data_IF_412297669179
#
_entry.id   IF_412297669179
#
_cell.length_a   1.000
_cell.length_b   1.000
_cell.length_c   1.000
_cell.angle_alpha   90.00
_cell.angle_beta   90.00
_cell.angle_gamma   90.00
#
_symmetry.space_group_name_H-M   'P 1'
#
loop_
_entity.id
_entity.type
_entity.pdbx_description
1 polymer ?
#
# COMPACT_ATOMS: atom_id res chain seq x y z
N UNK A 1 2.26 7.39 -26.80
CA UNK A 1 0.93 6.61 -27.23
C UNK A 1 0.04 7.01 -26.22
N UNK A 2 -1.62 7.05 -26.20
CA UNK A 2 -1.87 7.05 -25.23
C UNK A 2 -2.29 5.82 -24.12
N UNK A 3 -2.58 4.62 -25.02
CA UNK A 3 -2.68 3.33 -23.94
C UNK A 3 -1.54 3.30 -23.14
N UNK A 4 -0.02 3.71 -23.09
CA UNK A 4 0.53 3.59 -22.30
C UNK A 4 0.39 4.39 -21.03
N UNK A 5 -0.24 5.08 -21.26
CA UNK A 5 -0.98 6.24 -20.09
C UNK A 5 -1.60 5.49 -19.16
N UNK A 6 -2.44 4.41 -19.90
CA UNK A 6 -3.12 3.74 -19.14
C UNK A 6 -3.03 2.24 -18.55
N UNK A 7 -1.70 2.02 -18.37
CA UNK A 7 -1.46 0.74 -18.03
C UNK A 7 -1.45 0.58 -16.54
N UNK A 8 -2.38 -0.45 -16.31
CA UNK A 8 -2.58 -1.01 -14.74
C UNK A 8 -1.58 -2.12 -14.38
N UNK A 9 -1.31 -2.58 -13.34
CA UNK A 9 -0.51 -3.57 -12.60
C UNK A 9 -1.60 -3.75 -11.46
N UNK A 10 -1.08 -5.00 -10.75
CA UNK A 10 -1.63 -5.97 -9.38
C UNK A 10 -0.61 -5.57 -8.70
N UNK A 11 -0.23 -5.62 -7.45
CA UNK A 11 0.82 -6.12 -6.73
C UNK A 11 -0.04 -6.21 -5.36
N UNK A 12 0.82 -7.36 -4.45
CA UNK A 12 0.76 -7.40 -2.97
C UNK A 12 1.65 -7.23 -2.72
N UNK A 13 1.39 -6.19 -1.34
CA UNK A 13 2.81 -5.39 -0.59
C UNK A 13 2.38 -5.29 0.44
N UNK A 14 3.55 -4.73 1.42
CA UNK A 14 3.46 -4.28 2.90
C UNK A 14 3.60 -2.37 2.68
N UNK A 15 2.59 -1.94 3.48
CA UNK A 15 2.66 -0.11 3.54
C UNK A 15 3.81 -0.31 4.72
N UNK A 16 4.97 0.06 4.14
CA UNK A 16 6.28 0.53 5.11
C UNK A 16 5.36 1.64 6.24
N UNK A 17 5.30 2.41 5.28
CA UNK A 17 5.21 3.94 5.81
C UNK A 17 4.40 4.83 4.71
N UNK A 18 3.58 6.22 5.70
CA UNK A 18 3.10 6.89 4.35
C UNK A 18 3.72 8.37 5.21
N UNK A 19 3.88 9.71 4.33
CA UNK A 19 2.99 10.77 4.19
C UNK A 19 2.15 11.36 3.98
N UNK A 20 1.75 12.46 4.25
CA UNK A 20 0.72 13.50 3.70
C UNK A 20 1.41 14.00 2.79
N UNK A 21 0.38 14.03 1.46
CA UNK A 21 1.14 15.41 0.54
C UNK A 21 -0.23 16.02 0.16
N UNK A 22 0.11 17.19 -0.27
CA UNK A 22 -1.38 18.00 -0.87
C UNK A 22 -2.45 18.15 -0.01
N UNK A 23 -3.71 18.17 -0.31
CA UNK A 23 -4.47 18.64 0.82
C UNK A 23 -5.09 16.78 1.08
N UNK A 24 -5.28 16.09 0.31
CA UNK A 24 -6.02 15.37 0.31
C UNK A 24 -5.22 13.66 0.23
N UNK A 25 -4.16 13.44 -0.33
CA UNK A 25 -3.10 12.49 -0.82
C UNK A 25 -2.69 12.23 0.10
N UNK A 26 -1.74 10.84 -0.31
CA UNK A 26 -0.99 10.06 0.46
C UNK A 26 0.29 9.67 -0.32
N UNK A 27 1.69 9.96 0.18
CA UNK A 27 2.53 9.15 -0.89
C UNK A 27 2.87 7.92 0.06
N UNK A 28 2.60 6.56 -0.01
CA UNK A 28 3.04 4.97 0.61
C UNK A 28 4.64 4.92 0.22
N UNK A 29 5.78 4.38 1.23
CA UNK A 29 6.61 3.54 0.60
C UNK A 29 5.67 1.81 0.94
N UNK A 30 5.89 1.28 -0.15
CA UNK A 30 5.67 -0.49 -0.22
C UNK A 30 6.85 -0.84 -0.43
N UNK A 31 6.59 -1.98 -0.12
CA UNK A 31 7.57 -3.12 -0.43
C UNK A 31 6.88 -4.58 -1.00
N UNK A 32 6.72 -4.90 -2.02
CA UNK A 32 6.57 -6.50 -2.68
C UNK A 32 7.78 -7.19 -2.81
N UNK A 33 7.63 -8.86 -3.21
CA UNK A 33 8.20 -9.54 -3.49
C UNK A 33 8.98 -9.39 -4.67
N UNK A 34 7.84 -8.85 -6.19
CA UNK A 34 8.33 -8.73 -7.36
C UNK A 34 8.76 -7.27 -7.52
N UNK A 35 8.13 -6.37 -6.73
CA UNK A 35 9.32 -5.62 -7.50
C UNK A 35 10.10 -4.22 -6.15
N UNK A 36 10.24 -5.32 -5.08
CA UNK A 36 11.26 -4.44 -4.14
C UNK A 36 10.60 -3.89 -3.39
N UNK A 37 11.12 -2.49 -3.21
CA UNK A 37 10.50 -0.99 -2.37
C UNK A 37 10.14 0.01 -3.43
N UNK A 38 9.26 0.56 -3.29
CA UNK A 38 8.95 1.41 -3.99
C UNK A 38 7.67 2.29 -3.55
N UNK A 39 7.54 3.26 -4.17
CA UNK A 39 6.30 3.99 -3.45
C UNK A 39 5.23 4.48 -4.49
N UNK A 40 4.19 5.10 -3.97
CA UNK A 40 3.38 5.08 -4.67
C UNK A 40 2.10 6.25 -4.45
N UNK A 41 1.18 6.95 -5.02
CA UNK A 41 0.59 7.51 -4.13
C UNK A 41 -0.92 7.62 -4.39
N UNK A 42 -1.90 7.41 -3.15
CA UNK A 42 -2.83 7.48 -2.91
C UNK A 42 -3.99 8.98 -2.73
N UNK A 43 -4.80 8.84 -4.21
CA UNK A 43 -5.12 10.32 -4.12
C UNK A 43 -6.54 10.36 -3.70
N UNK A 44 -6.98 11.28 -2.56
CA UNK A 44 -8.16 11.38 -1.70
C UNK A 44 -8.46 10.48 -0.57
N UNK A 45 -7.35 9.92 -0.51
CA UNK A 45 -7.67 8.92 0.57
C UNK A 45 -7.62 9.92 2.07
N UNK A 46 -7.36 10.62 2.35
CA UNK A 46 -7.45 11.88 3.36
C UNK A 46 -8.52 12.39 3.25
N UNK A 47 -9.61 12.28 2.56
CA UNK A 47 -11.17 12.26 2.53
C UNK A 47 -11.43 11.57 3.65
N UNK A 48 -12.86 12.26 4.31
CA UNK A 48 -13.76 11.37 5.33
C UNK A 48 -13.75 9.96 4.76
N UNK A 49 -14.74 9.85 3.62
CA UNK A 49 -15.25 9.03 2.66
C UNK A 49 -14.22 8.01 2.25
N UNK A 50 -13.09 8.00 2.21
CA UNK A 50 -12.05 7.08 1.14
C UNK A 50 -12.55 6.23 1.64
N UNK A 51 -12.76 4.84 0.56
CA UNK A 51 -12.80 3.68 1.06
C UNK A 51 -11.04 3.15 1.49
N UNK A 52 -10.01 3.77 0.65
CA UNK A 52 -8.77 3.47 0.81
C UNK A 52 -7.80 3.61 2.09
N UNK A 53 -8.29 4.16 3.25
CA UNK A 53 -7.70 5.02 4.02
C UNK A 53 -7.42 3.74 4.87
N UNK A 54 -8.78 2.69 5.17
CA UNK A 54 -8.25 1.99 6.14
C UNK A 54 -7.52 1.14 5.83
N UNK A 55 -7.28 1.15 4.62
CA UNK A 55 -6.18 -0.33 3.70
C UNK A 55 -4.89 -0.09 3.63
N UNK A 56 -4.36 0.94 3.83
CA UNK A 56 -3.42 1.54 3.35
C UNK A 56 -2.23 1.93 4.72
N UNK A 57 -2.90 2.05 5.90
CA UNK A 57 -2.16 2.48 7.47
C UNK A 57 -0.92 1.39 7.14
N UNK A 58 0.18 2.44 8.13
CA UNK A 58 1.21 1.21 7.92
C UNK A 58 1.59 -0.13 8.66
N UNK A 59 2.43 -1.14 8.49
CA UNK A 59 2.37 -2.55 8.50
C UNK A 59 0.84 -3.38 8.39
N UNK A 60 0.80 -3.12 6.94
CA UNK A 60 -0.25 -3.51 7.09
C UNK A 60 -0.65 -4.28 4.88
N UNK A 61 -0.34 -5.70 5.18
CA UNK A 61 -0.31 -6.26 3.93
C UNK A 61 -1.56 -6.18 2.91
N UNK A 62 -1.37 -5.22 1.97
CA UNK A 62 -2.27 -5.44 0.94
C UNK A 62 -2.39 -5.75 -0.56
N UNK A 63 -3.32 -6.02 -1.25
CA UNK A 63 -3.20 -6.14 -2.40
C UNK A 63 -3.88 -4.71 -3.26
N UNK A 64 -3.22 -4.43 -4.19
CA UNK A 64 -3.13 -3.43 -5.05
C UNK A 64 -3.54 -3.20 -6.21
N UNK A 65 -4.32 -2.68 -6.86
CA UNK A 65 -3.97 -2.44 -8.09
C UNK A 65 -3.65 -0.84 -8.72
N UNK A 66 -2.88 -0.63 -9.06
CA UNK A 66 -2.06 0.96 -9.62
C UNK A 66 -2.10 0.96 -10.95
N UNK A 67 -2.11 2.23 -11.37
CA UNK A 67 -1.87 2.83 -13.10
C UNK A 67 -0.20 3.30 -12.36
N UNK A 68 0.21 3.29 -13.82
CA UNK A 68 1.52 3.64 -13.72
C UNK A 68 1.42 5.45 -13.79
N UNK A 69 1.93 6.23 -13.18
CA UNK A 69 1.82 7.76 -13.11
C UNK A 69 3.23 7.95 -13.93
N UNK A 70 3.21 9.44 -13.50
CA UNK A 70 4.50 9.97 -14.40
C UNK A 70 5.40 9.65 -13.39
N UNK A 71 5.44 10.20 -11.93
CA UNK A 71 6.42 9.93 -11.26
C UNK A 71 6.58 8.53 -10.07
N UNK A 72 5.07 8.72 -9.85
CA UNK A 72 5.03 7.76 -8.81
C UNK A 72 3.85 7.19 -9.51
N UNK A 73 3.38 5.76 -9.12
CA UNK A 73 2.16 5.04 -9.47
C UNK A 73 1.34 5.02 -8.69
N UNK A 74 0.07 5.07 -9.12
CA UNK A 74 -1.32 5.55 -8.48
C UNK A 74 -1.94 4.73 -8.37
N UNK A 75 -2.48 4.80 -6.63
CA UNK A 75 -3.19 3.54 -6.23
C UNK A 75 -4.59 3.46 -6.57
N UNK A 76 -5.24 2.47 -7.48
CA UNK A 76 -6.53 2.79 -7.54
C UNK A 76 -7.66 2.32 -7.04
N UNK A 77 -6.82 0.90 -6.24
CA UNK A 77 -7.56 0.27 -5.89
C UNK A 77 -6.77 -0.78 -4.59
N UNK A 78 -7.32 -0.76 -3.25
CA UNK A 78 -6.40 -1.39 -2.42
C UNK A 78 -7.54 -2.28 -1.21
N UNK A 79 -7.18 -3.30 -1.17
CA UNK A 79 -7.48 -4.31 -0.13
C UNK A 79 -6.75 -5.10 0.77
N UNK A 80 -7.01 -4.80 1.79
CA UNK A 80 -6.31 -5.56 3.08
C UNK A 80 -6.33 -6.96 3.34
N UNK A 81 -4.95 -7.73 3.33
CA UNK A 81 -5.11 -8.82 3.27
C UNK A 81 -4.72 -9.11 4.69
N UNK A 82 -3.95 -8.29 5.05
CA UNK A 82 -3.66 -8.46 6.64
C UNK A 82 -3.46 -7.44 7.38
N UNK A 83 -4.08 -7.06 8.42
CA UNK A 83 -3.74 -5.39 8.80
C UNK A 83 -2.70 -6.13 10.09
N UNK A 84 -1.94 -4.96 10.99
CA UNK A 84 -0.74 -5.10 11.65
C UNK A 84 -1.40 -6.48 12.85
N UNK A 85 -2.58 -6.31 13.41
CA UNK A 85 -2.66 -7.11 14.49
C UNK A 85 -2.62 -8.68 13.62
N UNK A 86 -2.90 -8.60 12.91
CA UNK A 86 -3.16 -10.09 11.83
C UNK A 86 -1.66 -11.08 11.93
N UNK A 87 -0.37 -9.83 11.58
CA UNK A 87 0.21 -10.28 11.28
C UNK A 87 1.39 -10.47 12.33
N UNK A 88 0.70 -10.04 13.25
CA UNK A 88 1.84 -10.12 14.68
C UNK A 88 1.37 -10.78 15.51
N UNK A 89 -0.11 -11.61 15.18
CA UNK A 89 -0.84 -12.75 15.81
C UNK A 89 -0.08 -14.16 14.85
N UNK A 90 -0.16 -14.13 13.78
CA UNK A 90 0.69 -15.23 12.70
C UNK A 90 2.30 -15.35 13.75
N UNK A 91 2.67 -14.35 13.89
CA UNK A 91 4.15 -14.07 14.27
C UNK A 91 4.37 -14.60 15.25
N UNK A 92 3.73 -14.17 16.18
CA UNK A 92 3.49 -15.51 16.92
C UNK A 92 3.11 -17.15 17.70
N UNK A 93 2.37 -17.18 16.55
CA UNK A 93 1.98 -18.45 16.65
C UNK A 93 3.04 -19.23 15.89
N UNK A 94 3.68 -18.88 14.96
CA UNK A 94 5.17 -19.70 14.55
C UNK A 94 6.13 -19.16 15.45
N UNK A 95 6.00 -18.76 16.52
CA UNK A 95 7.48 -18.35 17.71
C UNK A 95 8.29 -16.90 17.08
N UNK A 96 7.86 -16.62 16.02
CA UNK A 96 8.86 -15.65 15.18
C UNK A 96 8.85 -14.13 15.93
N UNK A 97 7.59 -14.17 16.94
CA UNK A 97 7.23 -12.59 17.27
C UNK A 97 9.20 -11.91 18.31
N UNK A 98 9.53 -12.79 18.84
CA UNK A 98 10.16 -12.38 19.76
C UNK A 98 12.04 -11.54 18.83
N UNK A 99 12.06 -11.99 17.43
CA UNK A 99 12.48 -11.43 16.81
C UNK A 99 12.27 -10.85 15.20
N UNK A 100 10.85 -10.48 15.35
CA UNK A 100 10.54 -10.00 14.40
C UNK A 100 10.01 -8.33 14.90
N UNK A 101 9.58 -8.17 16.15
CA UNK A 101 9.45 -7.03 16.41
C UNK A 101 10.83 -6.45 17.32
#
# INVERSE_FOLDING_TARGET
MAEQRNRTFHAQAVVLRHVEFGEADRILTLFSLERGKFQAIAKGVRKIKSRKAGHLEPITYVSLFLAEGRNLAIITQAETIRNFAGIKADLKLTGYAAYAI
#
